data_IF_584812893835
#
_entry.id   IF_584812893835
#
_cell.length_a   1.000
_cell.length_b   1.000
_cell.length_c   1.000
_cell.angle_alpha   90.00
_cell.angle_beta   90.00
_cell.angle_gamma   90.00
#
_symmetry.space_group_name_H-M   'P 1'
#
loop_
_entity.id
_entity.type
_entity.pdbx_description
1 polymer ?
#
# COMPACT_ATOMS: atom_id res chain seq x y z
N UNK A 1 -12.93 11.81 33.22
CA UNK A 1 -12.46 12.41 31.88
C UNK A 1 -10.91 12.82 32.51
N UNK A 2 -9.79 11.81 31.47
CA UNK A 2 -8.60 11.54 32.32
C UNK A 2 -8.15 13.62 32.09
N UNK A 3 -7.31 13.71 33.30
CA UNK A 3 -6.31 15.01 33.20
C UNK A 3 -5.39 15.48 32.05
N UNK A 4 -5.07 16.86 32.68
CA UNK A 4 -4.56 17.25 31.34
C UNK A 4 -2.83 16.84 31.27
N UNK A 5 -2.45 16.10 32.30
CA UNK A 5 -0.81 15.83 32.66
C UNK A 5 -0.56 14.92 31.93
N UNK A 6 -1.02 13.28 31.52
CA UNK A 6 -0.84 12.65 30.79
C UNK A 6 -0.57 13.07 29.11
N UNK A 7 -0.69 13.93 28.45
CA UNK A 7 -0.60 13.91 27.07
C UNK A 7 0.80 14.59 26.91
N UNK A 8 1.60 14.68 27.49
CA UNK A 8 2.94 15.50 27.50
C UNK A 8 3.71 13.73 27.13
N UNK A 9 4.14 12.75 27.85
CA UNK A 9 4.46 11.61 27.97
C UNK A 9 3.99 11.04 26.76
N UNK A 10 2.88 10.42 26.38
CA UNK A 10 3.20 9.63 25.05
C UNK A 10 3.57 10.35 23.93
N UNK A 11 3.48 11.52 23.43
CA UNK A 11 4.04 12.50 22.36
C UNK A 11 5.65 11.89 22.46
N UNK A 12 6.39 12.06 23.45
CA UNK A 12 7.81 12.09 23.29
C UNK A 12 8.48 10.76 22.96
N UNK A 13 7.49 9.54 23.34
CA UNK A 13 8.12 7.86 23.32
C UNK A 13 7.46 7.63 21.69
N UNK A 14 6.18 8.05 21.27
CA UNK A 14 5.84 7.89 20.07
C UNK A 14 7.00 8.55 19.18
N UNK A 15 7.30 9.92 18.96
CA UNK A 15 8.54 10.63 18.71
C UNK A 15 9.54 10.07 18.11
N UNK A 16 10.13 9.44 19.74
CA UNK A 16 11.42 8.41 20.02
C UNK A 16 11.54 7.47 19.15
N UNK A 17 10.40 6.79 19.14
CA UNK A 17 10.49 5.52 18.67
C UNK A 17 10.02 5.54 17.03
N UNK A 18 10.17 6.44 16.82
CA UNK A 18 9.97 6.82 14.77
C UNK A 18 11.51 7.19 14.45
N UNK A 19 11.74 7.95 15.30
CA UNK A 19 13.29 8.40 15.31
C UNK A 19 13.97 7.39 14.59
N UNK A 20 13.96 6.46 15.88
CA UNK A 20 14.98 5.16 16.13
C UNK A 20 15.02 3.93 14.61
N UNK A 21 14.03 4.25 13.92
CA UNK A 21 13.52 3.66 13.13
C UNK A 21 14.03 4.04 11.97
N UNK A 22 14.34 5.31 11.86
CA UNK A 22 14.56 6.05 10.32
C UNK A 22 15.47 5.27 9.42
N UNK A 23 16.56 4.21 9.53
CA UNK A 23 16.83 3.38 8.90
C UNK A 23 16.24 2.51 7.99
N UNK A 24 15.34 1.73 8.96
CA UNK A 24 14.15 1.01 7.84
C UNK A 24 13.57 1.66 7.32
N UNK A 25 13.13 2.85 7.64
CA UNK A 25 11.71 3.47 7.17
C UNK A 25 11.98 4.32 5.67
N UNK A 26 13.68 4.72 6.04
CA UNK A 26 14.08 5.10 4.50
C UNK A 26 14.07 3.86 3.52
N UNK A 27 14.16 2.65 3.38
CA UNK A 27 14.02 1.53 2.49
C UNK A 27 12.29 1.66 2.14
N UNK A 28 11.51 1.42 3.36
CA UNK A 28 9.74 1.24 3.04
C UNK A 28 9.23 2.27 2.39
N UNK A 29 9.92 3.91 2.50
CA UNK A 29 9.54 4.23 1.24
C UNK A 29 9.83 4.88 -0.02
N UNK A 30 10.84 3.51 -0.29
CA UNK A 30 10.95 3.47 -1.84
C UNK A 30 10.11 2.46 -2.35
N UNK A 31 9.42 1.59 -1.55
CA UNK A 31 8.65 0.76 -2.12
C UNK A 31 6.88 1.17 -2.15
N UNK A 32 7.31 1.94 -1.41
CA UNK A 32 5.84 2.35 -1.42
C UNK A 32 5.60 3.78 -2.79
N UNK A 33 6.27 4.12 -3.72
CA UNK A 33 6.85 4.86 -4.95
C UNK A 33 6.76 3.84 -6.33
N UNK A 34 5.89 2.88 -6.28
CA UNK A 34 5.11 2.91 -7.33
C UNK A 34 4.21 2.97 -7.20
N UNK A 35 2.88 3.42 -6.96
CA UNK A 35 1.73 4.28 -6.96
C UNK A 35 1.54 5.79 -6.99
N UNK A 36 2.72 6.20 -7.37
CA UNK A 36 2.49 7.62 -7.83
C UNK A 36 3.82 8.52 -8.82
N UNK A 37 2.67 8.04 -10.44
CA UNK A 37 3.53 8.92 -11.41
C UNK A 37 2.16 9.04 -12.41
N UNK A 38 1.10 9.65 -13.16
CA UNK A 38 0.26 9.52 -14.44
C UNK A 38 1.08 9.85 -15.02
N UNK A 39 -0.14 9.20 -16.10
CA UNK A 39 0.34 9.27 -17.63
C UNK A 39 -0.82 10.19 -17.99
N UNK A 40 -0.43 11.74 -18.90
CA UNK A 40 -1.56 12.24 -19.45
C UNK A 40 -0.90 13.32 -20.47
N UNK A 41 -1.27 13.11 -21.88
CA UNK A 41 -0.02 13.59 -22.92
C UNK A 41 0.32 15.14 -23.25
N UNK A 42 1.34 15.12 -23.15
CA UNK A 42 1.72 16.16 -22.91
C UNK A 42 2.48 17.45 -22.05
N UNK A 43 3.80 17.63 -22.05
CA UNK A 43 4.90 17.83 -21.67
C UNK A 43 6.15 16.90 -21.76
N UNK A 44 7.04 17.53 -22.89
CA UNK A 44 8.36 16.64 -23.31
C UNK A 44 9.17 16.11 -22.07
N UNK A 45 8.77 15.27 -21.41
CA UNK A 45 9.09 14.32 -20.39
C UNK A 45 10.38 13.57 -20.09
N UNK A 46 11.66 13.38 -19.04
CA UNK A 46 12.65 12.40 -18.96
C UNK A 46 11.30 11.25 -18.80
N UNK A 47 11.77 9.98 -20.46
CA UNK A 47 11.50 8.58 -20.30
C UNK A 47 11.82 7.99 -19.43
N UNK A 48 11.09 7.03 -18.47
CA UNK A 48 11.43 6.01 -17.51
C UNK A 48 11.02 4.91 -17.80
N UNK A 49 11.36 3.77 -17.66
CA UNK A 49 10.84 2.23 -17.48
C UNK A 49 10.11 1.99 -16.45
N UNK A 50 8.91 1.53 -16.19
CA UNK A 50 8.01 0.67 -15.46
C UNK A 50 8.74 -0.51 -15.42
N UNK A 51 9.00 -1.34 -14.64
CA UNK A 51 9.49 -2.62 -14.26
C UNK A 51 8.44 -3.09 -13.34
N UNK A 52 8.06 -4.64 -13.73
CA UNK A 52 6.93 -5.30 -13.32
C UNK A 52 7.37 -6.98 -13.63
N UNK A 53 6.34 -7.64 -13.23
CA UNK A 53 5.87 -8.96 -13.69
C UNK A 53 4.73 -9.40 -14.36
N UNK A 54 4.86 -9.72 -15.54
CA UNK A 54 3.54 -10.10 -16.54
C UNK A 54 2.59 -10.76 -16.30
N UNK A 55 3.04 -12.04 -15.10
CA UNK A 55 2.87 -13.13 -14.43
C UNK A 55 1.97 -13.20 -12.88
N UNK A 56 3.01 -13.36 -12.49
CA UNK A 56 3.58 -13.80 -11.20
C UNK A 56 4.25 -12.65 -10.30
N UNK A 57 4.62 -12.28 -9.28
CA UNK A 57 5.39 -12.22 -8.41
C UNK A 57 6.63 -12.94 -8.78
N UNK A 58 8.26 -12.38 -9.01
CA UNK A 58 8.76 -13.57 -9.19
C UNK A 58 9.51 -13.87 -10.65
N UNK A 59 8.62 -13.94 -10.98
CA UNK A 59 8.37 -14.56 -12.63
C UNK A 59 9.25 -13.87 -13.31
N UNK A 60 8.59 -13.64 -14.87
CA UNK A 60 9.79 -12.68 -16.06
C UNK A 60 9.25 -11.41 -16.09
N UNK A 61 10.59 -10.62 -15.66
CA UNK A 61 10.68 -8.88 -15.62
C UNK A 61 10.26 -8.66 -17.03
N UNK A 62 9.38 -7.40 -17.40
CA UNK A 62 9.26 -6.96 -18.16
C UNK A 62 9.38 -5.74 -18.14
N UNK A 63 9.77 -4.27 -19.04
CA UNK A 63 10.35 -3.17 -18.90
C UNK A 63 9.19 -2.09 -20.06
N UNK A 64 8.80 -1.51 -19.81
CA UNK A 64 7.99 -0.59 -20.58
C UNK A 64 8.12 0.98 -20.87
N UNK A 65 8.60 1.76 -21.38
CA UNK A 65 9.15 2.65 -21.83
C UNK A 65 7.47 3.65 -21.24
N UNK A 66 7.60 4.93 -20.01
CA UNK A 66 6.70 5.56 -19.85
C UNK A 66 7.40 6.96 -19.99
N UNK A 67 6.68 7.79 -19.98
CA UNK A 67 6.82 9.25 -19.47
C UNK A 67 5.98 9.65 -18.31
N UNK A 68 6.45 9.92 -17.19
CA UNK A 68 6.17 9.55 -15.65
C UNK A 68 6.09 11.40 -15.36
N UNK A 69 4.73 11.78 -15.05
CA UNK A 69 4.52 12.94 -15.09
C UNK A 69 3.86 12.91 -13.83
N UNK A 70 4.50 14.87 -12.95
CA UNK A 70 4.26 15.51 -11.76
C UNK A 70 3.08 16.34 -11.75
N UNK A 71 2.05 15.71 -11.13
CA UNK A 71 0.73 16.13 -11.20
C UNK A 71 0.24 16.24 -9.45
N UNK A 72 0.06 17.70 -9.09
CA UNK A 72 -0.60 17.92 -8.06
C UNK A 72 -2.29 16.96 -7.80
N UNK A 73 -2.22 16.92 -6.66
CA UNK A 73 -3.80 15.80 -6.37
C UNK A 73 -4.18 16.62 -5.19
N UNK A 74 -5.39 16.10 -5.17
CA UNK A 74 -6.90 16.82 -3.96
C UNK A 74 -6.82 15.13 -3.44
N UNK A 75 -6.68 15.31 -1.79
CA UNK A 75 -7.54 14.20 -0.93
C UNK A 75 -8.93 14.21 -0.89
N UNK A 76 -9.50 13.34 -1.34
CA UNK A 76 -11.41 13.00 -0.88
C UNK A 76 -10.98 13.06 0.68
N UNK A 77 -12.14 13.27 1.08
CA UNK A 77 -12.61 13.55 3.08
C UNK A 77 -13.34 12.36 3.16
N UNK A 78 -13.64 11.49 2.19
CA UNK A 78 -14.06 9.76 2.19
C UNK A 78 -12.80 9.17 2.34
N UNK A 79 -12.59 8.28 3.53
CA UNK A 79 -11.54 7.23 3.39
C UNK A 79 -12.67 5.62 3.83
N UNK A 80 -12.29 4.93 3.12
CA UNK A 80 -12.62 3.38 3.05
C UNK A 80 -11.50 2.63 3.75
N UNK A 81 -12.50 1.79 4.93
CA UNK A 81 -11.06 0.92 5.31
C UNK A 81 -11.48 -0.33 4.89
N UNK A 82 -10.37 -0.79 4.38
CA UNK A 82 -10.28 -2.14 3.42
C UNK A 82 -10.04 -3.08 4.29
N UNK A 83 -10.34 -4.48 4.88
CA UNK A 83 -9.47 -5.67 5.14
C UNK A 83 -9.22 -6.84 4.53
N UNK A 84 -7.60 -6.82 4.63
CA UNK A 84 -7.02 -8.08 3.96
C UNK A 84 -7.08 -9.04 4.74
N UNK A 85 -8.02 -9.99 4.03
CA UNK A 85 -8.06 -11.50 4.30
C UNK A 85 -6.85 -12.44 3.90
N UNK A 86 -6.58 -13.43 4.31
CA UNK A 86 -5.51 -14.72 3.68
C UNK A 86 -6.89 -15.63 3.33
N UNK A 87 -6.79 -16.13 2.33
CA UNK A 87 -7.30 -16.72 1.48
C UNK A 87 -7.01 -18.34 0.87
N UNK A 88 -5.02 -18.64 1.96
CA UNK A 88 -4.90 -19.70 2.14
C UNK A 88 -4.26 -20.00 3.71
N UNK A 89 -3.54 -21.22 4.13
CA UNK A 89 -2.48 -21.37 4.76
C UNK A 89 -1.58 -21.62 4.56
N UNK A 90 -0.81 -20.61 5.18
CA UNK A 90 0.43 -20.64 4.64
C UNK A 90 1.51 -20.60 6.34
N UNK A 91 2.35 -21.82 6.09
CA UNK A 91 3.49 -21.64 7.36
C UNK A 91 4.67 -20.60 6.47
N UNK A 92 5.23 -19.83 7.56
CA UNK A 92 5.32 -18.45 7.83
C UNK A 92 6.63 -18.19 8.24
N UNK A 93 8.16 -18.21 8.15
CA UNK A 93 9.60 -18.59 8.13
C UNK A 93 10.20 -16.81 8.98
N UNK A 94 10.45 -16.70 10.32
CA UNK A 94 11.14 -15.23 10.89
C UNK A 94 11.55 -14.89 10.11
N UNK A 95 11.89 -13.35 9.26
CA UNK A 95 12.43 -12.87 8.14
C UNK A 95 12.56 -12.85 7.11
N UNK A 96 11.68 -14.24 6.54
CA UNK A 96 11.51 -14.66 5.27
C UNK A 96 10.14 -13.67 4.62
N UNK A 97 10.22 -12.55 3.57
CA UNK A 97 8.90 -11.94 3.13
C UNK A 97 9.09 -13.27 2.70
N UNK A 98 7.38 -13.77 2.72
CA UNK A 98 6.51 -14.09 2.10
C UNK A 98 4.68 -13.79 1.41
N UNK A 99 5.03 -14.50 0.39
CA UNK A 99 4.23 -13.72 -0.71
C UNK A 99 2.68 -14.62 -0.26
N UNK A 100 1.70 -14.07 0.50
CA UNK A 100 0.22 -14.46 0.87
C UNK A 100 -0.99 -14.32 -0.17
N UNK A 101 -1.58 -15.49 -0.51
CA UNK A 101 -3.11 -14.69 -1.16
C UNK A 101 -3.96 -14.65 -0.46
N UNK A 102 -4.40 -13.46 -1.34
CA UNK A 102 -5.91 -13.32 -0.13
C UNK A 102 -6.96 -12.79 -0.94
N UNK A 103 -8.24 -13.01 -0.13
CA UNK A 103 -9.70 -12.85 -0.54
C UNK A 103 -9.04 -11.88 -1.71
N UNK A 104 -9.89 -11.89 -2.96
CA UNK A 104 -10.14 -10.33 -3.89
C UNK A 104 -10.67 -9.15 -3.43
N UNK A 105 -9.32 -7.90 -3.69
CA UNK A 105 -9.92 -6.84 -3.28
C UNK A 105 -9.70 -5.81 -4.14
N UNK A 106 -11.36 -5.21 -5.03
CA UNK A 106 -11.69 -4.32 -5.84
C UNK A 106 -10.93 -2.94 -5.20
N UNK A 107 -10.45 -2.63 -6.09
CA UNK A 107 -9.94 -1.03 -5.64
C UNK A 107 -10.27 -0.07 -6.81
N UNK A 108 -11.17 1.03 -6.62
CA UNK A 108 -11.39 2.04 -7.45
C UNK A 108 -10.60 2.71 -7.70
N UNK A 109 -11.39 3.09 -8.84
CA UNK A 109 -10.48 3.84 -9.86
C UNK A 109 -10.24 5.44 -9.26
N UNK A 110 -9.54 6.25 -9.31
CA UNK A 110 -9.23 7.18 -8.83
C UNK A 110 -8.59 7.26 -7.26
N UNK A 111 -7.82 5.87 -6.88
CA UNK A 111 -8.10 6.25 -5.35
C UNK A 111 -6.69 6.07 -5.28
N UNK A 112 -6.02 6.12 -3.73
CA UNK A 112 -4.86 5.87 -2.88
C UNK A 112 -4.90 4.56 -1.78
N UNK A 113 -4.22 4.12 -2.38
CA UNK A 113 -4.60 2.82 -0.60
C UNK A 113 -2.89 3.20 0.02
N UNK A 114 -3.34 3.09 1.00
CA UNK A 114 -2.34 3.81 2.07
C UNK A 114 -2.15 2.40 3.42
N UNK A 115 -1.44 1.67 3.76
CA UNK A 115 -1.40 0.58 4.78
C UNK A 115 -1.68 1.77 6.09
N UNK A 116 -2.83 0.69 6.72
CA UNK A 116 -3.21 1.15 8.31
C UNK A 116 -1.64 0.93 9.14
N UNK A 117 -1.13 1.40 9.48
CA UNK A 117 0.36 0.89 9.83
C UNK A 117 -0.53 1.11 11.74
N UNK A 118 -1.03 0.40 11.92
CA UNK A 118 -0.79 -0.78 13.13
C UNK A 118 -0.98 -1.94 12.76
N UNK A 119 0.02 -2.54 13.48
CA UNK A 119 0.08 -4.04 13.67
C UNK A 119 -1.07 -4.85 13.74
N UNK A 120 -2.06 -5.33 12.85
CA UNK A 120 -2.57 -6.22 13.37
C UNK A 120 -2.74 -8.00 13.23
N UNK A 121 -1.68 -8.10 12.59
CA UNK A 121 -1.08 -9.75 13.12
C UNK A 121 0.08 -10.25 13.90
N UNK A 122 -0.30 -11.05 14.79
CA UNK A 122 0.68 -11.43 15.75
C UNK A 122 1.75 -11.97 15.24
N UNK A 123 1.79 -12.60 14.25
CA UNK A 123 2.46 -13.52 13.92
C UNK A 123 3.93 -12.25 12.89
N UNK A 124 3.44 -10.98 12.62
CA UNK A 124 3.92 -10.48 11.63
C UNK A 124 3.24 -9.07 11.07
N UNK A 125 3.74 -8.08 9.80
CA UNK A 125 2.87 -7.09 9.16
C UNK A 125 3.29 -7.63 7.41
N UNK A 126 2.60 -6.86 7.13
CA UNK A 126 2.14 -6.74 5.60
C UNK A 126 2.95 -5.31 5.07
N UNK A 127 4.16 -5.82 4.33
CA UNK A 127 5.37 -4.98 3.51
C UNK A 127 4.70 -4.10 2.49
N UNK A 128 3.76 -4.67 1.73
CA UNK A 128 3.38 -4.27 0.60
C UNK A 128 2.06 -5.24 0.11
N UNK A 129 1.48 -4.82 -0.94
CA UNK A 129 0.05 -5.44 -1.60
C UNK A 129 0.41 -5.89 -3.07
N UNK A 130 0.03 -6.58 -3.86
CA UNK A 130 0.28 -6.68 -4.89
C UNK A 130 -1.13 -7.09 -5.72
N UNK A 131 -1.20 -7.08 -7.38
CA UNK A 131 -1.65 -7.55 -7.86
C UNK A 131 -0.90 -8.52 -9.27
N UNK A 132 -1.49 -9.48 -9.74
CA UNK A 132 -0.99 -10.18 -10.36
C UNK A 132 -1.12 -9.28 -11.95
N UNK A 133 0.21 -9.23 -12.89
CA UNK A 133 0.04 -8.53 -13.77
C UNK A 133 0.80 -6.92 -14.00
N UNK A 134 0.53 -6.17 -15.00
CA UNK A 134 1.01 -4.88 -14.99
C UNK A 134 0.52 -4.14 -14.35
N UNK A 135 1.31 -3.07 -13.66
CA UNK A 135 0.67 -2.29 -12.65
C UNK A 135 -0.57 -1.18 -13.64
N UNK A 136 -1.31 -1.52 -13.26
CA UNK A 136 -2.80 -0.34 -13.61
C UNK A 136 -2.38 1.19 -13.68
N UNK A 137 -2.79 1.84 -14.09
CA UNK A 137 -3.18 3.15 -13.99
C UNK A 137 -3.92 3.79 -12.89
N UNK A 138 -3.93 4.84 -12.24
CA UNK A 138 -4.33 4.96 -11.32
C UNK A 138 -6.22 5.76 -11.57
N UNK A 139 -6.21 5.94 -12.82
CA UNK A 139 -7.73 5.97 -13.32
C UNK A 139 -8.07 5.20 -13.72
N UNK A 140 -7.61 3.86 -13.67
CA UNK A 140 -8.27 2.47 -13.90
C UNK A 140 -8.55 1.68 -12.65
N UNK A 141 -9.53 0.97 -12.58
CA UNK A 141 -9.63 -0.08 -11.32
C UNK A 141 -8.53 -1.09 -10.95
N UNK A 142 -8.16 -1.63 -9.76
CA UNK A 142 -7.02 -2.31 -9.40
C UNK A 142 -7.79 -3.38 -8.83
N UNK A 143 -7.04 -4.22 -8.63
CA UNK A 143 -7.43 -5.42 -7.80
C UNK A 143 -6.31 -5.89 -7.18
N UNK A 144 -6.17 -5.76 -5.65
CA UNK A 144 -5.70 -6.70 -4.79
C UNK A 144 -5.55 -8.42 -4.70
N UNK A 145 -4.75 -9.05 -4.86
CA UNK A 145 -4.63 -10.97 -4.77
C UNK A 145 -3.83 -11.20 -3.55
N UNK A 146 -3.10 -10.30 -3.57
CA UNK A 146 -1.70 -10.67 -2.72
C UNK A 146 -1.11 -10.02 -1.52
N UNK A 147 -0.18 -10.39 -0.94
CA UNK A 147 0.46 -9.92 0.01
C UNK A 147 2.08 -10.09 -0.06
N UNK A 148 2.36 -8.75 0.43
CA UNK A 148 3.84 -9.44 0.95
C UNK A 148 4.11 -9.12 2.18
N UNK A 149 4.25 -10.66 3.00
CA UNK A 149 4.15 -10.64 4.62
C UNK A 149 5.45 -10.77 5.29
N UNK A 150 5.92 -9.81 6.36
CA UNK A 150 7.00 -10.05 6.83
C UNK A 150 6.60 -10.86 8.07
N UNK A 151 6.87 -11.79 8.41
CA UNK A 151 6.79 -12.18 9.64
C UNK A 151 8.05 -12.04 10.72
N UNK A 152 7.42 -11.69 12.16
CA UNK A 152 8.80 -11.34 13.28
C UNK A 152 8.76 -12.59 14.17
N UNK A 153 7.88 -13.81 13.81
CA UNK A 153 8.25 -14.74 14.68
C UNK A 153 7.80 -15.94 13.44
N UNK A 154 8.44 -17.27 13.22
CA UNK A 154 7.57 -18.88 13.07
C UNK A 154 6.11 -18.86 13.23
N UNK A 155 5.71 -19.21 12.32
CA UNK A 155 4.39 -19.59 12.67
C UNK A 155 3.34 -20.23 11.46
N UNK A 156 2.05 -20.37 11.55
CA UNK A 156 1.23 -20.24 10.48
C UNK A 156 0.15 -19.48 10.26
N UNK A 157 0.11 -18.65 9.47
CA UNK A 157 -1.37 -17.82 8.66
C UNK A 157 -2.38 -18.92 8.58
N UNK A 158 -3.68 -18.88 8.72
CA UNK A 158 -4.54 -19.26 8.52
C UNK A 158 -5.49 -18.54 7.68
N UNK A 159 -6.29 -19.59 6.71
CA UNK A 159 -7.25 -19.08 5.75
C UNK A 159 -8.11 -18.44 6.50
N UNK A 160 -8.69 -16.77 6.38
CA UNK A 160 -9.27 -16.28 6.90
C UNK A 160 -8.94 -15.20 8.21
N UNK A 161 -7.44 -15.51 8.03
CA UNK A 161 -6.93 -14.51 8.96
C UNK A 161 -6.89 -13.07 8.87
N UNK A 162 -6.83 -12.66 9.49
CA UNK A 162 -6.98 -10.31 9.23
C UNK A 162 -5.47 -10.35 8.91
N UNK A 163 -4.96 -10.07 8.34
CA UNK A 163 -3.23 -9.76 7.90
C UNK A 163 -2.76 -8.21 8.13
N UNK A 164 -3.78 -7.27 7.46
CA UNK A 164 -3.89 -5.83 7.81
C UNK A 164 -5.33 -5.48 7.29
N UNK A 165 -5.15 -4.00 7.45
CA UNK A 165 -6.41 -2.97 6.90
C UNK A 165 -5.32 -2.11 6.36
N UNK A 166 -6.36 -1.64 4.97
CA UNK A 166 -5.64 -0.57 3.92
C UNK A 166 -6.39 0.64 4.18
N UNK A 167 -6.80 1.58 4.13
CA UNK A 167 -6.97 3.06 4.08
C UNK A 167 -7.11 3.31 2.10
N UNK A 168 -8.26 3.08 1.88
CA UNK A 168 -8.43 3.52 0.23
C UNK A 168 -8.92 4.99 0.21
N UNK A 169 -8.66 5.84 -0.51
CA UNK A 169 -8.77 7.43 -0.51
C UNK A 169 -9.18 7.95 -1.80
N UNK A 170 -10.06 8.33 -1.63
CA UNK A 170 -10.38 9.03 -3.70
C UNK A 170 -9.05 10.06 -3.82
N UNK A 171 -9.20 9.77 -4.86
CA UNK A 171 -7.68 11.03 -5.53
C UNK A 171 -8.51 11.82 -6.74
N UNK A 172 -8.31 12.72 -6.57
CA UNK A 172 -8.25 13.99 -8.35
C UNK A 172 -6.97 14.54 -8.42
N UNK A 173 -6.92 15.12 -9.88
CA UNK A 173 -5.94 15.94 -9.96
C UNK A 173 -6.24 17.51 -9.69
N UNK A 174 -5.34 18.21 -8.83
CA UNK A 174 -5.75 19.07 -7.98
C UNK A 174 -6.69 20.39 -9.36
N UNK A 175 -7.87 20.55 -8.28
CA UNK A 175 -9.10 22.04 -9.00
C UNK A 175 -10.12 20.91 -10.17
N UNK A 176 -10.41 19.53 -10.35
CA UNK A 176 -11.04 19.18 -10.60
C UNK A 176 -12.02 18.21 -9.63
N UNK A 177 -13.49 18.49 -9.20
CA UNK A 177 -14.59 17.91 -8.39
C UNK A 177 -14.17 16.66 -7.95
N UNK A 178 -14.84 16.15 -6.87
CA UNK A 178 -14.57 15.07 -5.97
C UNK A 178 -15.33 14.02 -6.57
N UNK A 179 -15.12 12.92 -7.35
CA UNK A 179 -16.03 12.11 -7.51
C UNK A 179 -17.05 10.93 -6.29
N UNK A 180 -17.10 11.72 -5.37
CA UNK A 180 -17.46 11.26 -3.98
C UNK A 180 -19.16 11.73 -3.51
N UNK A 181 -18.81 12.72 -4.28
CA UNK A 181 -20.27 13.30 -4.27
C UNK A 181 -21.05 13.42 -4.67
N UNK A 182 -21.15 12.46 -5.92
CA UNK A 182 -22.88 11.76 -6.34
C UNK A 182 -23.43 11.13 -5.46
N UNK A 183 -24.07 11.42 -4.81
CA UNK A 183 -25.48 10.80 -4.31
C UNK A 183 -26.41 10.27 -5.31
#
# INVERSE_FOLDING_TARGET
MPSKQNRGYFHREVIGVLERNSKSYKKLNEILIIAISYTRKGEEGMMSNIVFYDDEAGGEIKREKIEPIKAPYDLGTLGIWESIISDERKKVKFDKLEKIQVKNVEIPPSSIVIPCSFKRHALGYVETVSSLGRTNRIEEGRQISEVFFRPIQDGIVEKGDLLTVLNILYARPEGEPIPAEKK
#
